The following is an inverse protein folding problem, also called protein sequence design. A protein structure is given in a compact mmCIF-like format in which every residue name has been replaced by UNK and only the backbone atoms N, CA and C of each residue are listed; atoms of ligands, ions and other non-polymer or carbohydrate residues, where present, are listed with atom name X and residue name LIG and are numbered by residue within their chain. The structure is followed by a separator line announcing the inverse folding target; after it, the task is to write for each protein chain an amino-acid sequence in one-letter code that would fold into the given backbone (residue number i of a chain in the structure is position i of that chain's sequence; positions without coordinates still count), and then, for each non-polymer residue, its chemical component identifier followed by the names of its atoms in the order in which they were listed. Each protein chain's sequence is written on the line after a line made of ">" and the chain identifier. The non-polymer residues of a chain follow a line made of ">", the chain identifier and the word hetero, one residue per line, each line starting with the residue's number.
data_IF_543260066831
#
_entry.id   IF_543260066831
#
_cell.length_a   1.000
_cell.length_b   1.000
_cell.length_c   1.000
_cell.angle_alpha   90.00
_cell.angle_beta   90.00
_cell.angle_gamma   90.00
#
_symmetry.space_group_name_H-M   'P 1'
#
loop_
_entity.id
_entity.type
_entity.pdbx_description
1 polymer ?
#
# COMPACT_ATOMS: atom_id res chain seq x y z
N UNK A 1 -22.46 4.97 6.84
CA UNK A 1 -22.57 3.82 7.12
C UNK A 1 -21.37 3.20 6.74
N UNK A 2 -20.39 2.55 7.13
CA UNK A 2 -19.24 1.99 6.44
C UNK A 2 -19.54 1.71 5.17
N UNK A 3 -18.66 2.04 3.90
CA UNK A 3 -18.98 2.04 2.93
C UNK A 3 -18.87 -0.22 2.51
N UNK A 4 -19.38 -0.80 1.60
CA UNK A 4 -19.47 -2.23 1.42
C UNK A 4 -17.78 -2.81 0.89
N UNK A 5 -17.53 -3.55 1.12
CA UNK A 5 -16.49 -4.35 1.02
C UNK A 5 -16.69 -4.29 -0.21
N UNK A 6 -15.26 -4.28 -0.84
CA UNK A 6 -14.70 -4.44 -2.38
C UNK A 6 -14.06 -5.70 -2.98
N UNK A 7 -14.65 -6.37 -3.80
CA UNK A 7 -13.84 -7.64 -4.37
C UNK A 7 -12.14 -7.00 -3.91
N UNK A 8 -11.76 -8.35 -3.65
CA UNK A 8 -10.09 -8.32 -3.84
C UNK A 8 -9.57 -8.42 -4.87
N UNK A 9 -8.34 -7.82 -5.45
CA UNK A 9 -7.12 -7.79 -6.58
C UNK A 9 -6.27 -8.38 -6.21
N UNK A 10 -5.14 -8.38 -7.14
CA UNK A 10 -3.84 -8.66 -6.78
C UNK A 10 -3.08 -7.91 -5.51
N UNK A 11 -3.61 -6.89 -5.31
CA UNK A 11 -3.54 -6.25 -4.03
C UNK A 11 -3.89 -6.80 -2.91
N UNK A 12 -4.94 -7.96 -2.90
CA UNK A 12 -5.73 -7.48 -1.79
C UNK A 12 -6.94 -7.42 -1.68
N UNK A 13 -7.80 -6.88 -0.84
CA UNK A 13 -8.93 -7.11 -0.54
C UNK A 13 -8.87 -5.31 -0.10
N UNK A 14 -9.31 -5.18 -0.30
CA UNK A 14 -10.23 -3.18 -0.55
C UNK A 14 -10.37 -3.24 0.72
N UNK A 15 -10.03 -2.36 1.57
CA UNK A 15 -10.89 -1.67 3.10
C UNK A 15 -12.16 -0.85 2.40
N UNK A 16 -12.95 -0.97 3.38
CA UNK A 16 -14.34 -0.27 3.27
C UNK A 16 -13.26 1.12 3.31
N UNK A 17 -14.47 2.02 2.27
CA UNK A 17 -14.33 3.14 2.16
C UNK A 17 -15.66 3.94 3.11
N UNK A 18 -15.71 5.26 3.38
CA UNK A 18 -16.11 6.29 4.23
C UNK A 18 -17.18 7.03 2.26
N UNK A 19 -18.26 7.58 3.13
CA UNK A 19 -19.01 8.02 2.42
C UNK A 19 -18.95 9.14 1.39
N UNK A 20 -17.46 9.46 2.27
CA UNK A 20 -17.05 10.56 1.39
C UNK A 20 -16.22 10.40 0.26
N UNK A 21 -15.86 8.97 0.24
CA UNK A 21 -15.58 8.44 -1.06
C UNK A 21 -15.74 8.12 -2.32
N UNK A 22 -15.75 8.10 -3.32
CA UNK A 22 -16.25 7.68 -4.49
C UNK A 22 -15.56 6.42 -5.54
N UNK A 23 -15.26 5.43 -5.22
CA UNK A 23 -14.45 4.64 -5.79
C UNK A 23 -14.34 4.36 -6.89
N UNK A 24 -13.66 4.16 -8.26
CA UNK A 24 -13.82 3.58 -9.25
C UNK A 24 -12.81 2.61 -8.98
N UNK A 25 -13.47 1.76 -9.45
CA UNK A 25 -12.54 0.11 -9.60
C UNK A 25 -12.11 -0.55 -10.67
N UNK A 26 -10.64 -1.26 -10.34
CA UNK A 26 -10.34 -1.35 -11.88
C UNK A 26 -11.21 -3.01 -12.79
N UNK A 27 -11.15 -2.55 -13.64
CA UNK A 27 -11.99 -3.41 -14.77
C UNK A 27 -11.22 -4.37 -15.39
N UNK A 28 -10.24 -3.98 -15.91
CA UNK A 28 -8.95 -5.23 -16.51
C UNK A 28 -7.06 -4.56 -15.81
N UNK A 29 -6.98 -5.19 -15.85
CA UNK A 29 -5.33 -5.94 -15.56
C UNK A 29 -4.33 -6.00 -16.57
N UNK A 30 -3.78 -5.66 -16.89
CA UNK A 30 -2.40 -5.87 -17.83
C UNK A 30 -0.70 -5.70 -17.07
N UNK A 31 -0.36 -6.69 -17.80
CA UNK A 31 1.36 -6.68 -17.27
C UNK A 31 1.91 -5.59 -18.27
N UNK A 32 2.71 -4.37 -17.57
CA UNK A 32 3.40 -3.94 -18.09
C UNK A 32 4.89 -3.59 -17.36
N UNK A 33 5.81 -3.74 -18.21
CA UNK A 33 7.12 -3.93 -17.55
C UNK A 33 8.22 -3.10 -18.79
N UNK A 34 9.19 -2.44 -18.41
CA UNK A 34 10.69 -2.11 -18.71
C UNK A 34 11.69 -3.15 -18.50
N UNK A 35 13.15 -3.08 -19.56
CA UNK A 35 13.74 -4.34 -18.63
C UNK A 35 14.25 -3.91 -17.18
N UNK A 36 14.57 -2.65 -16.30
CA UNK A 36 14.53 -2.39 -14.73
C UNK A 36 13.37 -3.22 -14.23
N UNK A 37 12.29 -2.92 -14.67
CA UNK A 37 10.80 -3.61 -13.92
C UNK A 37 9.91 -4.27 -14.61
N UNK A 38 10.12 -5.69 -14.69
CA UNK A 38 9.53 -6.71 -15.64
C UNK A 38 8.64 -7.07 -14.57
N UNK A 39 7.48 -7.98 -15.34
CA UNK A 39 6.16 -7.92 -14.20
C UNK A 39 5.64 -7.16 -13.38
N UNK A 40 5.40 -6.13 -13.83
CA UNK A 40 4.30 -4.88 -13.21
C UNK A 40 3.19 -5.27 -13.65
N UNK A 41 2.39 -5.34 -12.86
CA UNK A 41 0.45 -4.98 -13.19
C UNK A 41 0.41 -3.92 -12.81
N UNK A 42 -0.56 -3.39 -13.66
CA UNK A 42 -1.22 -2.35 -13.95
C UNK A 42 -2.80 -2.68 -13.48
N UNK A 43 -3.22 -2.31 -13.19
CA UNK A 43 -4.74 -1.83 -12.78
C UNK A 43 -5.40 -0.73 -13.77
N UNK A 44 -6.80 -0.81 -14.53
CA UNK A 44 -6.63 0.15 -15.61
C UNK A 44 -8.51 0.03 -15.10
N UNK A 45 -9.00 1.40 -15.12
CA UNK A 45 -10.32 1.57 -14.83
C UNK A 45 -11.17 1.70 -16.50
N UNK A 46 -12.71 1.60 -16.17
CA UNK A 46 -12.89 1.75 -17.74
C UNK A 46 -13.37 3.63 -17.49
N UNK A 47 -13.04 4.48 -18.59
CA UNK A 47 -13.69 5.65 -18.35
C UNK A 47 -15.26 5.93 -18.46
N UNK A 48 -16.21 4.99 -19.01
CA UNK A 48 -17.48 5.22 -18.21
C UNK A 48 -17.55 4.88 -17.01
N UNK A 49 -17.22 4.15 -16.33
CA UNK A 49 -16.61 3.92 -14.48
C UNK A 49 -16.47 4.88 -13.97
N UNK A 50 -15.21 6.10 -14.23
CA UNK A 50 -15.07 7.31 -13.89
C UNK A 50 -16.09 8.39 -14.58
N UNK A 51 -16.75 8.10 -15.24
CA UNK A 51 -17.64 9.09 -15.65
C UNK A 51 -18.98 9.18 -14.95
N UNK A 52 -19.49 8.07 -14.45
CA UNK A 52 -20.56 7.43 -13.90
C UNK A 52 -20.21 8.40 -12.15
N UNK A 53 -18.94 8.31 -11.84
CA UNK A 53 -18.74 8.36 -10.23
C UNK A 53 -18.76 10.01 -10.25
N UNK A 54 -17.95 10.65 -11.44
CA UNK A 54 -18.10 12.17 -11.57
C UNK A 54 -19.32 12.76 -11.53
N UNK A 55 -20.21 12.34 -12.57
CA UNK A 55 -21.68 12.73 -12.50
C UNK A 55 -22.33 12.13 -11.00
N UNK A 56 -22.67 11.68 -10.54
CA UNK A 56 -22.86 11.34 -9.09
C UNK A 56 -22.48 12.14 -8.27
N UNK A 57 -20.94 12.54 -7.83
CA UNK A 57 -20.76 13.46 -7.22
C UNK A 57 -21.36 15.39 -7.69
N UNK A 58 -21.63 15.43 -9.11
CA UNK A 58 -22.19 16.19 -9.56
C UNK A 58 -23.37 16.38 -8.97
N UNK A 59 -24.16 15.50 -9.28
CA UNK A 59 -25.68 14.99 -8.93
C UNK A 59 -26.16 15.40 -7.29
N UNK A 60 -25.24 15.36 -6.17
CA UNK A 60 -25.23 15.16 -5.21
C UNK A 60 -25.26 17.01 -4.52
N UNK A 61 -25.30 18.05 -5.33
CA UNK A 61 -25.82 18.99 -4.76
C UNK A 61 -24.17 20.07 -3.92
N UNK A 62 -24.39 21.19 -4.20
CA UNK A 62 -23.22 21.70 -3.01
C UNK A 62 -23.15 21.68 -2.13
N UNK A 63 -24.27 21.67 -1.11
CA UNK A 63 -24.19 21.22 0.04
C UNK A 63 -23.77 19.38 0.81
N UNK A 64 -24.87 18.85 0.05
CA UNK A 64 -24.23 17.35 0.53
C UNK A 64 -22.60 16.96 0.27
N UNK A 65 -22.13 17.76 -0.65
CA UNK A 65 -20.45 17.98 -1.03
C UNK A 65 -19.52 18.14 -0.46
N UNK A 66 -20.30 19.05 0.52
CA UNK A 66 -19.65 20.29 1.28
C UNK A 66 -19.74 18.93 2.61
N UNK A 67 -20.88 18.54 2.82
CA UNK A 67 -20.67 17.55 4.32
C UNK A 67 -20.26 16.60 3.85
N UNK A 68 -19.62 15.61 2.63
CA UNK A 68 -19.09 14.58 2.61
C UNK A 68 -17.74 15.05 2.64
N UNK A 69 -17.51 16.24 1.96
CA UNK A 69 -16.05 16.26 2.04
C UNK A 69 -15.58 16.85 3.52
N UNK A 70 -16.21 17.43 4.57
CA UNK A 70 -15.98 17.39 5.70
C UNK A 70 -15.61 16.41 6.38
N UNK A 71 -16.61 15.12 6.38
CA UNK A 71 -16.45 13.87 6.69
C UNK A 71 -14.97 13.18 6.31
N UNK A 72 -15.16 13.42 5.31
CA UNK A 72 -13.60 13.05 4.51
C UNK A 72 -12.51 13.63 5.22
N UNK A 73 -12.22 15.26 5.29
CA UNK A 73 -11.84 15.76 6.22
C UNK A 73 -11.12 15.50 7.66
N UNK A 74 -12.69 15.20 8.38
CA UNK A 74 -12.11 14.53 9.93
C UNK A 74 -11.85 13.21 9.58
N UNK A 75 -12.27 12.24 8.89
CA UNK A 75 -11.06 11.24 8.77
C UNK A 75 -9.88 11.16 9.00
N UNK A 76 -9.76 12.06 7.91
CA UNK A 76 -8.37 12.36 7.41
C UNK A 76 -7.60 12.82 8.24
N UNK A 77 -8.08 13.44 9.27
CA UNK A 77 -6.74 14.04 10.39
C UNK A 77 -7.55 12.98 11.49
N UNK A 78 -8.12 12.24 11.36
CA UNK A 78 -8.06 11.16 12.47
C UNK A 78 -6.64 10.48 12.85
N UNK A 79 -6.87 9.84 14.08
CA UNK A 79 -5.43 8.77 14.62
C UNK A 79 -5.44 7.68 13.94
N UNK A 80 -7.20 7.38 13.12
CA UNK A 80 -7.39 6.14 12.77
C UNK A 80 -6.76 6.25 11.54
N UNK A 81 -6.91 7.32 10.40
CA UNK A 81 -6.06 7.78 9.40
C UNK A 81 -4.26 7.64 9.22
N UNK A 82 -4.45 8.58 10.32
CA UNK A 82 -3.12 9.09 10.40
C UNK A 82 -1.78 9.36 9.07
N UNK A 83 -2.68 10.18 8.60
CA UNK A 83 -2.06 11.44 7.51
C UNK A 83 -1.73 12.65 8.09
N UNK A 84 -1.52 13.08 9.05
CA UNK A 84 -1.38 14.24 10.12
C UNK A 84 0.75 13.61 10.11
N UNK A 85 1.60 14.85 9.68
CA UNK A 85 3.05 14.85 9.72
C UNK A 85 3.31 14.43 11.65
N UNK A 86 2.26 14.76 12.51
CA UNK A 86 2.86 14.48 13.49
C UNK A 86 2.13 12.92 13.98
N UNK A 87 1.28 12.29 12.81
CA UNK A 87 1.21 11.27 13.65
C UNK A 87 2.58 10.27 12.90
N UNK A 88 2.49 10.83 11.75
CA UNK A 88 3.36 9.92 10.95
C UNK A 88 4.76 10.32 11.23
N UNK A 89 5.43 11.38 12.33
CA UNK A 89 6.70 11.16 12.97
C UNK A 89 6.17 10.18 13.94
N UNK A 90 4.95 10.65 14.72
CA UNK A 90 4.93 9.62 15.52
C UNK A 90 5.44 7.88 15.56
N UNK A 91 5.05 7.81 14.63
CA UNK A 91 5.00 6.25 14.26
C UNK A 91 6.32 5.79 13.79
N UNK A 92 6.90 6.91 12.98
CA UNK A 92 8.61 6.38 12.32
C UNK A 92 8.93 6.46 13.59
N UNK A 93 8.89 7.44 14.94
CA UNK A 93 10.05 7.14 16.01
C UNK A 93 9.83 5.66 16.91
N UNK A 94 8.58 5.29 16.81
CA UNK A 94 7.78 4.04 17.48
C UNK A 94 8.59 2.90 16.72
N UNK A 95 8.14 3.35 15.87
CA UNK A 95 9.32 2.17 14.90
C UNK A 95 10.91 1.82 14.94
N UNK A 96 11.35 3.04 14.90
CA UNK A 96 12.71 2.77 15.09
C UNK A 96 13.26 2.56 16.59
N UNK A 97 12.27 3.39 17.88
CA UNK A 97 12.48 2.64 18.88
C UNK A 97 12.43 0.75 19.26
N UNK A 98 11.37 0.30 17.96
CA UNK A 98 10.92 -1.49 18.11
C UNK A 98 11.82 -1.34 17.64
N UNK A 99 12.69 -1.47 16.39
CA UNK A 99 13.86 -1.90 15.27
C UNK A 99 15.11 -1.55 16.65
N UNK A 100 15.54 -0.63 17.28
CA UNK A 100 16.72 -0.48 17.74
C UNK A 100 16.44 -2.02 18.89
N UNK A 101 15.22 -2.15 19.47
CA UNK A 101 15.38 -3.18 20.59
C UNK A 101 15.61 -4.51 20.05
N UNK A 102 15.10 -4.69 18.20
CA UNK A 102 15.18 -5.79 18.05
C UNK A 102 16.28 -6.40 17.21
N UNK A 103 16.73 -5.17 16.76
CA UNK A 103 17.99 -5.31 15.77
C UNK A 103 19.12 -6.12 16.19
N UNK A 104 19.48 -6.79 15.54
CA UNK A 104 20.78 -7.70 15.84
C UNK A 104 21.62 -7.45 13.88
N UNK A 105 22.95 -6.91 14.39
CA UNK A 105 24.31 -7.17 13.17
C UNK A 105 23.82 -8.50 12.02
N UNK A 106 23.80 -7.66 11.20
CA UNK A 106 23.84 -9.00 9.89
C UNK A 106 25.45 -9.62 10.73
N UNK A 107 25.38 -11.32 10.24
CA UNK A 107 26.80 -11.91 10.53
C UNK A 107 27.67 -11.53 9.04
N UNK A 108 28.53 -10.90 9.39
CA UNK A 108 29.85 -10.70 8.15
C UNK A 108 29.90 -11.85 7.82
N UNK A 109 29.94 -11.71 5.96
CA UNK A 109 30.68 -12.79 5.43
C UNK A 109 31.93 -13.29 5.16
N UNK A 110 32.30 -14.10 5.68
CA UNK A 110 33.50 -14.44 5.46
C UNK A 110 34.52 -14.74 3.78
N UNK A 111 35.00 -14.12 3.21
CA UNK A 111 35.47 -14.53 2.25
C UNK A 111 36.61 -15.78 2.19
N UNK A 112 35.70 -16.87 1.79
CA UNK A 112 36.75 -17.87 1.86
C UNK A 112 37.45 -18.48 0.39
N UNK A 113 38.52 -18.15 0.58
CA UNK A 113 39.50 -19.04 -0.42
C UNK A 113 38.77 -20.46 -1.09
N UNK A 114 38.03 -20.96 -2.14
CA UNK A 114 37.84 -22.28 -2.57
C UNK A 114 38.65 -23.00 -2.39
N UNK A 115 40.10 -22.77 -3.11
CA UNK A 115 40.84 -24.00 -2.85
C UNK A 115 41.50 -24.52 -1.87
N UNK A 116 41.55 -23.49 -0.55
CA UNK A 116 41.41 -23.65 0.63
C UNK A 116 40.95 -24.24 1.89
N UNK A 117 39.82 -24.51 1.33
CA UNK A 117 38.53 -24.52 2.21
C UNK A 117 37.85 -26.02 1.84
N UNK A 118 38.48 -27.08 2.67
CA UNK A 118 38.63 -28.66 2.15
C UNK A 118 36.84 -28.89 2.82
N UNK A 119 36.06 -29.15 2.76
CA UNK A 119 34.59 -30.03 2.54
C UNK A 119 33.64 -29.59 3.39
N UNK A 120 34.09 -28.36 3.74
CA UNK A 120 32.26 -27.45 4.61
C UNK A 120 31.57 -26.92 3.56
N UNK A 121 31.09 -26.58 2.60
CA UNK A 121 30.63 -26.28 1.16
C UNK A 121 29.05 -26.65 1.52
N UNK A 122 28.94 -27.69 1.94
CA UNK A 122 27.57 -29.03 1.79
C UNK A 122 26.73 -28.63 3.24
N UNK A 123 27.40 -27.48 3.99
CA UNK A 123 26.05 -27.26 5.38
C UNK A 123 25.81 -26.13 5.27
N UNK A 124 26.12 -25.19 4.18
CA UNK A 124 25.21 -23.75 4.36
C UNK A 124 23.92 -23.86 3.27
N UNK A 125 22.59 -23.90 4.36
CA UNK A 125 21.76 -23.56 3.56
C UNK A 125 21.54 -22.02 2.83
N UNK A 126 21.56 -22.69 1.41
CA UNK A 126 21.15 -21.54 0.49
C UNK A 126 19.66 -20.93 0.17
N UNK A 127 19.68 -20.20 1.04
CA UNK A 127 17.87 -19.45 1.19
C UNK A 127 18.53 -18.35 0.23
N UNK A 128 17.42 -18.88 -1.26
CA UNK A 128 17.05 -17.84 -1.95
C UNK A 128 16.32 -16.66 -1.15
#
# INVERSE_FOLDING_TARGET
>A
MAGANVPSNHRGTYKKHGEWAFPVYPTSRSIQGSPPTPYIFDDRCAWEDVTERIKEVYELGPEERERRGLAGREWALSNEAGFTAEQQGKRVIEAFDELFKTWKPREKYEIVNATKYKGKFLNHKIVY
#
